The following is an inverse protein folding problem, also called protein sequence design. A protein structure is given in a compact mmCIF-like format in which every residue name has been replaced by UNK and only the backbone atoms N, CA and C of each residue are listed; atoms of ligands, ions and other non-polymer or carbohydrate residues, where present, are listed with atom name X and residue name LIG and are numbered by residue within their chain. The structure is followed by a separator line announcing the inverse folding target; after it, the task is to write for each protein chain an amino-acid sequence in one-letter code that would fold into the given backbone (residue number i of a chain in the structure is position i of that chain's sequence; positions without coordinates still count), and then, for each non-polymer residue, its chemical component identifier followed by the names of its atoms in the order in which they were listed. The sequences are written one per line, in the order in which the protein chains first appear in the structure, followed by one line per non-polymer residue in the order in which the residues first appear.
data_IF_211564591745
#
_entry.id   IF_211564591745
#
_cell.length_a   1.000
_cell.length_b   1.000
_cell.length_c   1.000
_cell.angle_alpha   90.00
_cell.angle_beta   90.00
_cell.angle_gamma   90.00
#
_symmetry.space_group_name_H-M   'P 1'
#
loop_
_entity.id
_entity.type
_entity.pdbx_description
1 polymer ?
#
# COMPACT_ATOMS: atom_id res chain seq x y z
N UNK A 1 1.51 2.64 3.03
CA UNK A 1 1.59 3.22 1.62
C UNK A 1 0.36 4.33 1.44
N UNK A 2 0.33 5.28 0.94
CA UNK A 2 -0.70 6.20 0.56
C UNK A 2 -0.61 6.16 -0.78
N UNK A 3 -1.73 6.38 -1.64
CA UNK A 3 -2.08 6.55 -3.05
C UNK A 3 -3.40 7.55 -3.56
N UNK A 4 -2.62 8.56 -4.23
CA UNK A 4 -3.83 9.50 -4.37
C UNK A 4 -4.17 9.37 -5.51
N UNK A 5 -5.60 8.36 -5.98
CA UNK A 5 -5.51 8.34 -7.44
C UNK A 5 -6.19 9.67 -7.87
N UNK A 6 -6.33 9.94 -9.54
CA UNK A 6 -6.45 11.33 -9.70
C UNK A 6 -7.52 10.94 -11.04
N UNK A 7 -6.93 10.19 -11.74
CA UNK A 7 -7.41 9.95 -13.24
C UNK A 7 -7.58 8.08 -13.03
N UNK A 8 -8.63 7.57 -13.14
CA UNK A 8 -9.12 6.44 -13.67
C UNK A 8 -10.81 5.69 -13.68
N UNK A 9 -10.93 4.25 -13.93
CA UNK A 9 -12.04 4.05 -13.84
C UNK A 9 -13.40 3.90 -12.77
N UNK A 10 -12.23 4.03 -11.65
CA UNK A 10 -12.58 4.49 -10.12
C UNK A 10 -12.90 5.76 -9.59
N UNK A 11 -12.38 6.57 -10.37
CA UNK A 11 -12.69 7.80 -10.06
C UNK A 11 -11.86 8.56 -9.36
N UNK A 12 -12.12 9.71 -8.81
CA UNK A 12 -10.56 10.37 -8.27
C UNK A 12 -11.05 10.03 -6.43
N UNK A 13 -9.91 9.32 -5.51
CA UNK A 13 -9.87 8.93 -3.45
C UNK A 13 -8.27 8.65 -3.39
N UNK A 14 -8.91 8.32 -2.48
CA UNK A 14 -7.09 8.25 -1.36
C UNK A 14 -7.55 6.74 -1.00
N UNK A 15 -6.47 6.25 -1.26
CA UNK A 15 -6.16 4.90 -0.49
C UNK A 15 -4.75 4.76 0.18
N UNK A 16 -4.46 3.86 1.38
CA UNK A 16 -3.84 3.98 2.18
C UNK A 16 -3.92 2.36 2.70
N UNK A 17 -2.53 1.62 2.26
CA UNK A 17 -2.29 0.20 1.50
C UNK A 17 -1.49 -0.18 3.05
N UNK A 18 -1.98 -1.41 3.88
CA UNK A 18 -0.51 -2.08 4.35
C UNK A 18 -0.60 -2.97 4.25
N UNK A 19 0.64 -3.42 3.48
CA UNK A 19 0.36 -4.95 2.58
C UNK A 19 1.54 -5.72 3.58
N UNK A 20 1.60 -7.28 3.62
CA UNK A 20 2.66 -7.87 3.75
C UNK A 20 3.54 -8.94 2.68
N UNK A 21 4.63 -8.36 2.98
CA UNK A 21 5.45 -9.59 1.70
C UNK A 21 4.91 -11.15 2.07
N UNK A 22 5.31 -11.74 0.85
CA UNK A 22 4.63 -12.77 1.22
C UNK A 22 5.34 -13.71 -0.44
N UNK A 23 5.39 -14.97 0.59
CA UNK A 23 5.64 -16.02 -1.08
C UNK A 23 4.47 -16.61 -1.45
N UNK A 24 4.54 -16.96 -2.72
CA UNK A 24 3.19 -17.62 -3.27
C UNK A 24 3.43 -19.07 -2.56
N UNK A 25 1.47 -19.56 -2.77
CA UNK A 25 1.75 -20.99 -1.70
C UNK A 25 2.50 -21.85 -2.41
N UNK A 26 2.90 -22.76 -1.76
CA UNK A 26 3.84 -23.81 -2.15
C UNK A 26 5.51 -23.45 -2.71
N UNK A 27 5.70 -21.85 -2.29
CA UNK A 27 7.21 -21.39 -2.57
C UNK A 27 7.97 -22.13 -1.58
N UNK A 28 9.32 -22.68 -1.70
CA UNK A 28 10.34 -23.33 -1.04
C UNK A 28 11.17 -22.37 -0.77
N UNK A 29 11.20 -21.01 -1.24
CA UNK A 29 12.04 -19.99 -0.84
C UNK A 29 12.62 -19.25 0.22
N UNK A 30 13.61 -19.42 0.81
CA UNK A 30 14.08 -19.18 2.21
C UNK A 30 15.93 -18.19 1.98
N UNK A 31 15.97 -18.32 2.85
CA UNK A 31 17.48 -17.51 3.22
C UNK A 31 17.58 -16.22 2.62
N UNK A 32 18.64 -15.86 2.01
CA UNK A 32 19.11 -14.61 0.88
C UNK A 32 17.91 -14.68 -0.13
N UNK A 33 17.46 -15.56 -0.39
CA UNK A 33 16.41 -15.70 -1.24
C UNK A 33 15.28 -15.40 -1.03
N UNK A 34 14.39 -15.43 -0.26
CA UNK A 34 12.85 -15.73 0.96
C UNK A 34 12.46 -14.81 -0.17
N UNK A 35 12.34 -13.00 -0.32
CA UNK A 35 11.73 -12.10 -1.27
C UNK A 35 11.68 -12.15 -2.49
N UNK A 36 12.88 -13.48 -3.21
CA UNK A 36 12.52 -14.10 -5.02
C UNK A 36 11.31 -14.52 -5.07
N UNK A 37 10.13 -13.75 -5.83
CA UNK A 37 9.37 -13.80 -6.19
C UNK A 37 7.95 -13.54 -5.35
N UNK A 38 8.28 -13.21 -4.04
CA UNK A 38 7.25 -12.89 -3.13
C UNK A 38 6.38 -11.34 -4.21
N UNK A 39 5.09 -11.58 -3.17
CA UNK A 39 3.91 -11.06 -3.54
C UNK A 39 3.68 -9.98 -2.09
N UNK A 40 2.67 -9.37 -2.52
CA UNK A 40 2.46 -8.37 -1.30
C UNK A 40 0.55 -8.98 -1.01
N UNK A 41 0.64 -9.08 0.33
CA UNK A 41 -0.67 -9.88 0.64
C UNK A 41 -1.32 -8.49 1.46
N UNK A 42 -2.32 -8.41 0.86
CA UNK A 42 -2.87 -6.91 1.64
C UNK A 42 -3.77 -7.18 2.21
N UNK A 43 -2.84 -6.63 3.47
CA UNK A 43 -3.84 -6.72 5.20
C UNK A 43 -4.80 -6.15 5.58
N UNK A 44 -4.60 -4.57 4.87
CA UNK A 44 -5.58 -3.59 5.22
C UNK A 44 -6.05 -2.39 4.30
N UNK A 45 -6.88 -2.08 3.95
CA UNK A 45 -6.88 -0.98 2.23
C UNK A 45 -7.69 0.11 2.76
N UNK A 46 -8.12 0.84 3.59
CA UNK A 46 -8.79 1.46 3.64
C UNK A 46 -9.01 2.69 2.90
N UNK A 47 -10.17 3.20 2.35
CA UNK A 47 -10.51 4.15 1.13
C UNK A 47 -11.19 5.05 1.41
N UNK A 48 -11.08 6.31 0.77
CA UNK A 48 -12.05 7.35 1.55
C UNK A 48 -13.11 8.01 0.35
N UNK A 49 -13.83 6.33 -0.80
CA UNK A 49 -14.78 6.86 -2.11
C UNK A 49 -15.03 5.00 -1.84
N UNK A 50 -16.74 5.06 -1.72
CA UNK A 50 -17.82 3.96 -1.54
C UNK A 50 -17.39 2.88 -2.67
N UNK A 51 -17.58 3.64 -4.31
CA UNK A 51 -17.32 2.80 -5.24
C UNK A 51 -16.40 2.23 -5.41
N UNK A 52 -14.93 2.94 -5.44
CA UNK A 52 -13.74 1.99 -5.02
C UNK A 52 -13.93 0.77 -4.05
N UNK A 53 -14.44 0.78 -2.85
CA UNK A 53 -14.39 0.14 -1.87
C UNK A 53 -15.49 -0.71 -2.62
N UNK A 54 -16.11 -1.20 -3.02
CA UNK A 54 -17.32 -1.99 -3.68
C UNK A 54 -16.57 -2.79 -4.25
N UNK A 55 -16.28 -2.14 -5.46
CA UNK A 55 -15.17 -2.87 -6.74
C UNK A 55 -14.06 -3.31 -5.99
N UNK A 56 -13.51 -2.78 -5.25
CA UNK A 56 -12.05 -3.78 -4.65
C UNK A 56 -12.16 -4.74 -4.10
N UNK A 57 -13.49 -4.95 -3.10
CA UNK A 57 -14.26 -6.41 -2.39
C UNK A 57 -14.87 -7.25 -3.63
N UNK A 58 -15.48 -6.68 -4.65
CA UNK A 58 -16.19 -7.60 -5.26
C UNK A 58 -15.17 -7.92 -6.21
N UNK A 59 -14.34 -7.64 -7.26
CA UNK A 59 -13.89 -7.90 -8.06
C UNK A 59 -12.56 -8.45 -7.49
N UNK A 60 -11.41 -7.86 -6.77
CA UNK A 60 -10.44 -8.53 -5.93
C UNK A 60 -10.24 -9.23 -4.78
N UNK A 61 -11.27 -9.16 -4.08
CA UNK A 61 -11.37 -9.70 -2.56
C UNK A 61 -10.82 -8.34 -1.83
N UNK A 62 -9.95 -7.38 -1.88
CA UNK A 62 -9.11 -6.42 -1.14
C UNK A 62 -10.08 -6.42 0.01
N UNK A 63 -9.69 -6.11 1.24
CA UNK A 63 -10.00 -5.49 2.74
C UNK A 63 -10.33 -3.91 2.58
N UNK A 64 -11.18 -3.78 2.05
CA UNK A 64 -11.25 -2.15 1.63
C UNK A 64 -12.58 -1.99 2.49
N UNK A 65 -12.31 -0.59 3.18
CA UNK A 65 -12.68 -0.08 4.17
C UNK A 65 -12.59 1.08 4.44
N UNK A 66 -13.97 1.85 4.25
CA UNK A 66 -14.53 3.40 4.52
C UNK A 66 -13.24 4.29 5.36
N UNK A 67 -12.62 5.35 4.97
CA UNK A 67 -12.26 5.95 6.21
C UNK A 67 -12.02 7.48 5.85
N UNK A 68 -11.67 8.23 6.47
CA UNK A 68 -11.48 9.83 6.67
C UNK A 68 -9.76 10.01 6.48
N UNK A 69 -9.71 10.69 5.57
CA UNK A 69 -8.24 11.04 5.16
C UNK A 69 -7.62 12.49 5.57
N UNK A 70 -6.79 12.85 6.46
CA UNK A 70 -6.00 14.28 6.32
C UNK A 70 -4.98 13.89 5.76
N UNK A 71 -5.02 14.92 4.69
CA UNK A 71 -3.31 15.55 3.98
C UNK A 71 -3.02 16.38 4.18
N UNK A 72 -1.42 16.38 4.24
CA UNK A 72 -0.57 17.88 4.57
C UNK A 72 0.10 17.66 3.99
N UNK A 73 0.28 18.94 3.15
CA UNK A 73 1.30 19.25 2.05
C UNK A 73 1.29 20.75 2.26
N UNK A 74 2.86 20.56 3.23
CA UNK A 74 3.40 21.64 3.83
C UNK A 74 4.90 21.12 4.19
N UNK A 75 6.13 22.27 4.49
CA UNK A 75 7.12 22.06 4.73
C UNK A 75 7.43 20.24 4.71
N UNK A 76 6.93 19.28 5.50
CA UNK A 76 6.84 18.33 5.38
C UNK A 76 5.55 17.79 5.07
N UNK A 77 5.70 17.14 4.20
CA UNK A 77 4.35 15.65 3.77
C UNK A 77 3.77 14.82 4.59
N UNK A 78 2.60 14.77 5.25
CA UNK A 78 1.88 13.70 6.22
C UNK A 78 0.64 13.47 5.93
N UNK A 79 -0.04 12.66 6.08
CA UNK A 79 -1.27 11.98 5.99
C UNK A 79 -1.71 11.50 7.32
N UNK A 80 -3.01 11.63 7.76
CA UNK A 80 -3.72 10.62 8.86
C UNK A 80 -4.98 10.03 7.70
N UNK A 81 -4.67 8.57 8.80
CA UNK A 81 -5.86 8.11 8.18
C UNK A 81 -6.92 7.61 9.59
N UNK A 82 -8.34 8.27 9.36
CA UNK A 82 -9.29 7.68 10.62
C UNK A 82 -10.21 6.96 10.33
N UNK A 83 -10.41 5.44 10.82
CA UNK A 83 -11.85 4.63 10.44
C UNK A 83 -12.12 4.87 11.62
N UNK A 84 -13.99 5.01 11.62
CA UNK A 84 -14.74 5.30 12.63
C UNK A 84 -14.89 6.38 13.50
N UNK A 85 -14.19 7.53 12.70
CA UNK A 85 -13.70 8.62 13.79
C UNK A 85 -12.79 8.89 14.50
N UNK A 86 -11.72 7.28 14.57
CA UNK A 86 -10.40 7.00 15.34
C UNK A 86 -9.30 6.96 14.75
N UNK A 87 -8.40 7.39 15.22
CA UNK A 87 -6.99 7.43 14.09
C UNK A 87 -6.73 6.12 14.42
N UNK A 88 -6.11 5.81 12.79
CA UNK A 88 -5.60 4.13 12.68
C UNK A 88 -3.95 4.75 12.58
N UNK A 89 -3.77 5.70 11.65
CA UNK A 89 -2.24 5.74 11.26
C UNK A 89 -2.14 7.01 10.89
N UNK A 90 -1.05 7.63 11.45
CA UNK A 90 -0.19 9.23 11.25
C UNK A 90 0.91 8.66 10.45
N UNK A 91 1.53 9.39 9.48
CA UNK A 91 2.98 9.09 8.82
C UNK A 91 3.28 10.51 8.30
N UNK A 92 4.59 10.92 8.42
CA UNK A 92 5.04 12.16 8.07
C UNK A 92 6.37 11.45 7.31
N UNK A 93 6.99 12.40 6.23
CA UNK A 93 7.72 12.07 5.47
C UNK A 93 8.70 13.52 5.24
N UNK A 94 9.89 12.74 5.19
CA UNK A 94 10.86 13.82 4.93
C UNK A 94 11.19 13.29 3.28
N UNK A 95 11.61 14.92 2.60
CA UNK A 95 11.97 14.17 1.01
C UNK A 95 13.32 13.69 0.82
N UNK A 96 12.77 12.37 -0.02
CA UNK A 96 13.93 11.77 -0.19
C UNK A 96 14.48 12.20 -1.53
N UNK A 97 16.14 11.36 -2.35
CA UNK A 97 16.96 12.11 -2.98
C UNK A 97 16.26 11.29 -4.08
N UNK A 98 16.43 12.06 -5.40
CA UNK A 98 15.88 11.48 -6.56
C UNK A 98 16.24 10.54 -7.60
N UNK A 99 15.98 9.73 -8.03
CA UNK A 99 16.49 8.89 -8.34
C UNK A 99 15.98 8.70 -10.01
N UNK A 100 17.70 8.77 -10.76
CA UNK A 100 17.34 8.94 -12.23
C UNK A 100 16.13 8.00 -13.07
N UNK A 101 14.99 8.59 -13.99
CA UNK A 101 14.53 7.70 -14.70
C UNK A 101 14.86 6.54 -14.89
N UNK A 102 16.03 6.71 -16.22
CA UNK A 102 16.64 4.92 -16.56
C UNK A 102 16.66 4.09 -15.69
N UNK A 103 17.02 4.27 -14.45
CA UNK A 103 16.85 2.97 -13.19
C UNK A 103 15.10 2.90 -12.86
N UNK A 104 14.17 2.91 -13.24
CA UNK A 104 13.00 3.10 -13.11
C UNK A 104 11.69 3.27 -14.28
N UNK A 105 11.96 3.68 -15.30
CA UNK A 105 11.00 3.98 -16.42
C UNK A 105 10.50 2.40 -17.03
N UNK A 106 10.51 1.24 -16.05
CA UNK A 106 10.07 -0.09 -16.95
C UNK A 106 8.97 -0.12 -16.61
N UNK A 107 7.87 -0.73 -16.83
CA UNK A 107 6.71 -1.38 -16.23
C UNK A 107 7.63 -2.48 -15.15
N UNK A 108 6.83 -2.62 -14.13
CA UNK A 108 6.59 -3.62 -12.83
C UNK A 108 5.65 -4.31 -12.98
N UNK A 109 6.13 -6.07 -12.67
CA UNK A 109 4.47 -6.37 -12.83
C UNK A 109 5.06 -6.48 -11.44
N UNK A 110 3.45 -7.34 -10.50
CA UNK A 110 4.20 -8.04 -9.02
C UNK A 110 2.36 -8.86 -8.66
N UNK A 111 2.84 -9.88 -8.07
CA UNK A 111 1.46 -10.33 -7.23
C UNK A 111 1.27 -9.30 -5.99
N UNK A 112 -0.22 -9.34 -6.20
CA UNK A 112 -0.94 -8.99 -5.04
C UNK A 112 -1.30 -9.96 -4.40
N UNK A 113 -2.18 -10.38 -3.31
CA UNK A 113 -2.66 -11.80 -2.76
C UNK A 113 -3.73 -11.10 -1.19
N UNK A 114 -5.01 -11.55 -1.86
CA UNK A 114 -5.91 -10.94 -0.74
C UNK A 114 -6.46 -12.12 -0.12
N UNK A 115 -7.31 -11.88 1.12
CA UNK A 115 -8.10 -13.76 1.06
C UNK A 115 -9.72 -12.76 1.96
N UNK A 116 -10.47 -13.39 1.28
CA UNK A 116 -12.02 -12.79 1.77
C UNK A 116 -12.50 -13.37 1.63
N UNK A 117 -13.59 -13.92 2.49
CA UNK A 117 -14.96 -15.31 2.62
C UNK A 117 -14.40 -16.69 2.24
N UNK A 118 -12.98 -16.97 2.90
CA UNK A 118 -12.62 -18.12 2.66
C UNK A 118 -12.21 -18.60 1.48
N UNK A 119 -11.69 -17.31 0.70
CA UNK A 119 -11.31 -17.52 -0.59
C UNK A 119 -9.67 -16.91 -0.58
N UNK A 120 -8.71 -17.19 -1.22
CA UNK A 120 -7.80 -16.85 -1.44
C UNK A 120 -7.64 -16.68 -2.81
N UNK A 121 -6.97 -15.23 -3.06
CA UNK A 121 -7.05 -14.67 -4.74
C UNK A 121 -5.34 -14.08 -4.73
N UNK A 122 -5.11 -14.29 -6.15
CA UNK A 122 -3.91 -13.34 -6.74
C UNK A 122 -4.37 -12.94 -7.45
N UNK A 123 -3.82 -11.85 -8.06
CA UNK A 123 -4.10 -10.22 -8.48
C UNK A 123 -2.92 -9.92 -9.28
N UNK A 124 -2.60 -9.79 -11.07
CA UNK A 124 -1.68 -9.19 -11.07
C UNK A 124 -1.11 -7.45 -11.38
N UNK A 125 -0.53 -6.77 -10.93
CA UNK A 125 -0.71 -5.23 -11.15
C UNK A 125 0.33 -4.98 -11.82
N UNK A 126 0.25 -4.24 -12.57
CA UNK A 126 1.10 -3.76 -13.59
C UNK A 126 1.37 -1.87 -13.39
N UNK A 127 2.84 -1.54 -12.82
CA UNK A 127 3.03 -0.16 -12.62
C UNK A 127 4.07 0.39 -13.41
N UNK A 128 3.78 1.31 -13.41
CA UNK A 128 5.16 1.98 -14.43
C UNK A 128 5.14 3.74 -13.31
N UNK A 129 6.00 3.95 -12.86
CA UNK A 129 6.90 4.98 -11.60
C UNK A 129 7.78 6.23 -12.93
N UNK A 130 7.07 7.71 -12.28
CA UNK A 130 8.10 8.44 -12.38
C UNK A 130 7.83 9.45 -11.65
N UNK A 131 9.40 10.51 -11.28
CA UNK A 131 9.60 11.02 -10.10
C UNK A 131 9.74 10.55 -8.97
N UNK A 132 10.25 9.69 -8.88
CA UNK A 132 10.87 8.31 -7.40
C UNK A 132 11.75 9.56 -6.92
N UNK A 133 11.52 9.24 -5.84
CA UNK A 133 12.18 9.64 -4.68
C UNK A 133 12.53 8.83 -3.50
N UNK A 134 14.35 8.72 -2.98
CA UNK A 134 14.00 7.89 -2.01
C UNK A 134 15.20 7.91 -0.75
N UNK A 135 14.69 7.63 0.16
CA UNK A 135 15.39 7.86 1.86
C UNK A 135 15.50 6.43 2.35
N UNK A 136 16.62 6.39 2.72
CA UNK A 136 16.80 5.47 4.24
C UNK A 136 16.13 6.37 5.77
N UNK A 137 15.04 5.42 5.95
CA UNK A 137 14.57 5.71 6.87
C UNK A 137 13.41 6.95 6.36
N UNK A 138 13.45 8.20 6.70
CA UNK A 138 12.84 9.23 6.08
C UNK A 138 11.21 9.43 6.59
N UNK A 139 10.68 8.75 7.18
CA UNK A 139 9.61 8.52 7.90
C UNK A 139 9.44 8.42 9.06
N UNK A 140 8.44 8.73 9.75
CA UNK A 140 7.57 8.19 11.10
C UNK A 140 5.95 7.92 10.85
N UNK A 141 6.16 6.90 12.25
CA UNK A 141 4.84 6.29 11.74
C UNK A 141 4.18 6.70 13.27
N UNK A 142 3.18 6.98 13.61
CA UNK A 142 1.69 7.31 14.61
C UNK A 142 0.50 6.49 14.46
N UNK A 143 0.47 5.71 15.12
CA UNK A 143 -0.76 4.77 15.69
C UNK A 143 -1.39 5.15 16.72
N UNK A 144 -2.93 5.52 16.35
CA UNK A 144 -3.71 5.59 17.19
C UNK A 144 -4.50 4.50 18.08
N UNK A 145 -5.83 4.56 18.39
CA UNK A 145 -6.59 3.80 19.12
C UNK A 145 -7.43 2.73 18.70
N UNK A 146 -7.83 2.98 17.41
CA UNK A 146 -8.14 1.96 16.30
C UNK A 146 -7.63 0.71 16.19
N UNK A 147 -8.48 -0.35 16.57
CA UNK A 147 -8.09 -1.57 16.84
C UNK A 147 -7.03 -2.26 15.63
N UNK A 148 -7.10 -1.67 14.19
CA UNK A 148 -5.95 -1.61 13.47
C UNK A 148 -4.81 -0.97 14.15
N UNK A 149 -4.38 -0.08 14.54
CA UNK A 149 -3.38 0.72 15.00
C UNK A 149 -2.43 -0.08 15.96
N UNK A 150 -3.91 -0.86 17.24
CA UNK A 150 -3.17 -1.91 18.24
C UNK A 150 -2.99 -3.12 17.93
N UNK A 151 -3.06 -3.73 16.34
CA UNK A 151 -2.60 -4.45 15.60
C UNK A 151 -1.31 -4.65 15.13
N UNK A 152 -0.97 -3.23 14.72
CA UNK A 152 0.03 -3.17 14.14
C UNK A 152 0.90 -3.18 14.92
N UNK A 153 0.58 -2.34 15.97
CA UNK A 153 1.46 -2.08 17.65
C UNK A 153 1.58 -3.37 17.60
N UNK A 154 1.27 -4.31 18.22
CA UNK A 154 1.47 -5.84 18.19
C UNK A 154 2.82 -6.40 17.67
N UNK A 155 2.55 -6.15 16.49
CA UNK A 155 3.81 -6.98 15.52
C UNK A 155 5.05 -6.29 15.67
N UNK A 156 5.56 -5.46 17.20
CA UNK A 156 6.65 -4.87 17.07
C UNK A 156 7.49 -4.51 15.95
N UNK A 157 6.50 -3.74 15.01
CA UNK A 157 7.56 -3.08 14.14
C UNK A 157 8.95 -2.19 14.49
N UNK A 158 9.61 -1.62 13.75
CA UNK A 158 10.71 -0.92 14.13
C UNK A 158 10.45 0.63 14.40
N UNK A 159 10.76 1.50 15.31
CA UNK A 159 10.25 2.72 15.66
C UNK A 159 10.49 3.56 14.29
N UNK A 160 11.63 3.39 12.97
CA UNK A 160 12.12 3.83 12.37
C UNK A 160 12.41 3.16 11.27
N UNK A 161 11.35 3.08 9.58
CA UNK A 161 11.68 2.60 8.63
C UNK A 161 12.94 2.45 8.03
N UNK A 162 13.05 1.05 7.46
CA UNK A 162 13.96 0.63 7.16
C UNK A 162 14.32 1.62 5.41
N UNK A 163 13.21 1.82 4.96
CA UNK A 163 12.93 2.98 3.83
C UNK A 163 12.01 3.69 3.52
N UNK A 164 12.00 4.73 2.98
CA UNK A 164 10.77 5.63 2.55
C UNK A 164 10.82 6.19 1.13
N UNK A 165 9.86 5.94 0.79
CA UNK A 165 10.15 6.54 -1.37
C UNK A 165 8.57 7.23 -1.38
N UNK A 166 8.84 8.15 -2.50
CA UNK A 166 7.57 9.15 -3.11
C UNK A 166 7.99 8.52 -4.70
N UNK A 167 6.63 8.78 -5.34
CA UNK A 167 6.55 8.76 -6.82
C UNK A 167 5.91 9.89 -7.12
N UNK A 168 6.38 10.70 -8.19
CA UNK A 168 5.29 11.81 -8.53
C UNK A 168 3.97 11.62 -9.12
N UNK A 169 4.06 10.31 -9.85
CA UNK A 169 3.35 10.04 -11.01
C UNK A 169 3.67 8.40 -10.78
N UNK A 170 2.29 7.63 -10.74
CA UNK A 170 1.99 6.37 -10.79
C UNK A 170 0.65 5.77 -11.83
N UNK A 171 1.32 5.34 -12.79
CA UNK A 171 0.57 4.12 -13.85
C UNK A 171 0.17 2.98 -13.42
N UNK A 172 -1.01 2.84 -12.94
CA UNK A 172 -1.28 1.20 -12.38
C UNK A 172 -2.40 0.70 -13.09
N UNK A 173 -2.51 -0.32 -13.31
CA UNK A 173 -3.73 -1.44 -13.83
C UNK A 173 -3.70 -2.68 -13.20
N UNK A 174 -4.42 -3.41 -12.64
CA UNK A 174 -4.80 -4.59 -12.49
C UNK A 174 -5.43 -5.68 -12.88
N UNK A 175 -4.88 -6.85 -13.33
CA UNK A 175 -5.59 -7.68 -14.06
C UNK A 175 -6.71 -8.58 -13.38
N UNK A 176 -7.50 -9.10 -13.79
CA UNK A 176 -8.58 -10.22 -12.86
C UNK A 176 -8.25 -10.96 -11.61
N UNK A 177 -8.58 -10.79 -10.47
CA UNK A 177 -8.21 -12.02 -9.42
C UNK A 177 -8.18 -13.70 -10.07
N UNK A 178 -7.58 -14.07 -9.90
CA UNK A 178 -7.74 -15.64 -9.90
C UNK A 178 -7.48 -16.06 -8.32
N UNK A 179 -8.33 -17.37 -8.28
CA UNK A 179 -8.68 -18.07 -6.93
C UNK A 179 -7.48 -18.93 -6.66
N UNK A 180 -7.30 -19.06 -5.54
CA UNK A 180 -5.58 -19.95 -5.75
C UNK A 180 -5.80 -20.88 -4.44
#
# INVERSE_FOLDING_TARGET
MLMHYIDGDLGEYLEYGTNVMVNPPGSTAGGPRALQGAGAFVHHLPVNQAFTLEAGQTIWGYPKVMADFTVRDGGQFGFDVSIDGQLAVGMEFQRGLPIPSAFISREQVYSTYSHRDGVTRETLGHTTLSGVRYRLGGASVTLGDHPYAKELASLGLPKRPLVSSSAANVQMSFDDAQEI
#
